data_IF_857913956812
#
_entry.id   IF_857913956812
#
_cell.length_a   1.000
_cell.length_b   1.000
_cell.length_c   1.000
_cell.angle_alpha   90.00
_cell.angle_beta   90.00
_cell.angle_gamma   90.00
#
_symmetry.space_group_name_H-M   'P 1'
#
loop_
_entity.id
_entity.type
_entity.pdbx_description
1 polymer ?
#
# COMPACT_ATOMS: atom_id res chain seq x y z
N UNK A 1 11.74 11.39 -11.05
CA UNK A 1 11.92 10.25 -10.49
C UNK A 1 11.62 10.22 -9.12
N UNK A 2 10.73 9.52 -9.39
CA UNK A 2 9.01 9.15 -8.33
C UNK A 2 9.79 8.31 -6.60
N UNK A 3 10.31 9.84 -5.67
CA UNK A 3 10.95 9.07 -4.71
C UNK A 3 10.00 7.57 -4.19
N UNK A 4 10.64 6.67 -3.68
CA UNK A 4 9.63 5.61 -3.44
C UNK A 4 9.28 5.34 -1.74
N UNK A 5 8.39 5.03 -1.77
CA UNK A 5 7.42 5.78 -0.37
C UNK A 5 7.96 4.79 0.97
N UNK A 6 8.56 3.83 0.18
CA UNK A 6 9.52 2.48 1.39
C UNK A 6 10.77 2.39 1.24
N UNK A 7 11.24 2.01 1.71
CA UNK A 7 13.00 2.03 1.57
C UNK A 7 13.44 0.48 2.13
N UNK A 8 13.94 -0.37 1.68
CA UNK A 8 14.64 -1.66 2.06
C UNK A 8 15.62 -1.35 2.34
N UNK A 9 16.27 -2.10 3.56
CA UNK A 9 17.48 -1.83 4.24
C UNK A 9 17.47 -3.71 4.49
N UNK A 10 19.33 -4.06 4.52
CA UNK A 10 19.90 -5.20 4.72
C UNK A 10 20.60 -5.67 4.13
N UNK A 11 21.16 -6.82 4.25
CA UNK A 11 22.63 -7.14 3.32
C UNK A 11 22.06 -8.95 3.72
N UNK A 12 22.95 -9.77 2.82
CA UNK A 12 22.78 -11.68 2.88
C UNK A 12 21.57 -11.81 2.38
N UNK A 13 20.77 -12.36 3.48
CA UNK A 13 19.21 -13.04 3.09
C UNK A 13 18.44 -12.32 4.02
N UNK A 14 18.74 -11.41 4.84
CA UNK A 14 17.93 -10.57 5.58
C UNK A 14 17.41 -8.96 5.43
N UNK A 15 16.67 -8.67 4.61
CA UNK A 15 16.32 -7.15 4.12
C UNK A 15 14.69 -7.36 5.03
N UNK A 16 14.66 -5.95 5.82
CA UNK A 16 13.70 -4.98 6.58
C UNK A 16 13.13 -3.54 5.55
N UNK A 17 11.70 -3.73 5.71
CA UNK A 17 10.93 -3.14 4.57
C UNK A 17 11.08 -1.49 5.92
N UNK A 18 10.85 -0.54 5.35
CA UNK A 18 10.56 0.82 6.03
C UNK A 18 9.64 2.03 5.63
N UNK A 19 9.19 2.35 6.52
CA UNK A 19 8.44 3.69 5.95
C UNK A 19 8.71 4.52 6.76
N UNK A 20 9.10 5.74 6.49
CA UNK A 20 8.92 7.27 7.27
C UNK A 20 9.59 6.36 8.50
N UNK A 21 11.23 6.03 8.34
CA UNK A 21 11.73 5.22 9.45
C UNK A 21 11.04 4.64 10.50
N UNK A 22 10.08 3.72 10.36
CA UNK A 22 9.41 2.72 10.84
C UNK A 22 9.49 1.62 10.22
N UNK A 23 10.34 0.42 10.99
CA UNK A 23 9.71 -0.74 10.19
C UNK A 23 8.27 -1.06 9.87
N UNK A 24 8.18 -1.59 8.71
CA UNK A 24 6.76 -2.23 8.26
C UNK A 24 6.61 -3.31 7.86
N UNK A 25 8.07 -3.93 7.36
CA UNK A 25 8.09 -5.44 7.25
C UNK A 25 9.31 -6.05 7.12
N UNK A 26 9.52 -7.55 6.67
CA UNK A 26 10.77 -7.92 7.02
C UNK A 26 10.43 -9.38 5.74
N UNK A 27 11.46 -9.22 4.89
CA UNK A 27 11.38 -10.28 3.66
C UNK A 27 12.90 -10.95 3.82
N UNK A 28 13.01 -12.23 3.78
CA UNK A 28 14.15 -13.24 3.27
C UNK A 28 14.59 -12.92 1.61
N UNK A 29 15.97 -13.06 1.38
CA UNK A 29 16.21 -12.76 -0.23
C UNK A 29 15.57 -11.05 -0.72
N UNK A 30 16.62 -10.38 -1.29
CA UNK A 30 16.39 -9.32 -1.90
C UNK A 30 14.89 -9.20 -2.81
N UNK A 31 14.58 -10.35 -3.69
CA UNK A 31 13.59 -10.33 -4.43
C UNK A 31 12.18 -9.54 -4.33
N UNK A 32 12.70 -10.68 -2.80
CA UNK A 32 10.70 -10.96 -2.12
C UNK A 32 11.30 -9.97 -1.25
N UNK A 33 11.94 -9.38 -0.87
CA UNK A 33 11.93 -7.32 -0.20
C UNK A 33 11.37 -6.82 -1.00
N UNK A 34 11.59 -6.53 -2.44
CA UNK A 34 11.15 -5.86 -3.75
C UNK A 34 9.82 -6.09 -3.66
N UNK A 35 9.43 -7.20 -3.75
CA UNK A 35 8.14 -7.66 -4.10
C UNK A 35 7.00 -6.92 -3.16
N UNK A 36 7.32 -7.50 -1.75
CA UNK A 36 7.10 -6.73 -0.43
C UNK A 36 7.01 -5.31 -0.19
N UNK A 37 7.70 -4.50 -0.68
CA UNK A 37 8.14 -3.49 -0.73
C UNK A 37 6.79 -2.50 -1.82
N UNK A 38 6.81 -3.09 -2.53
CA UNK A 38 5.78 -2.96 -3.81
C UNK A 38 4.48 -2.98 -2.98
N UNK A 39 3.80 -4.12 -2.61
CA UNK A 39 2.90 -4.41 -1.94
C UNK A 39 2.52 -3.27 -0.64
N UNK A 40 3.60 -2.70 0.15
CA UNK A 40 3.39 -1.48 0.96
C UNK A 40 3.06 -0.32 0.27
N UNK A 41 3.74 0.07 -1.11
CA UNK A 41 3.62 0.73 -1.35
C UNK A 41 2.16 1.22 -2.39
N UNK A 42 2.21 -0.09 -3.05
CA UNK A 42 0.16 0.68 -2.92
C UNK A 42 -0.56 0.22 -2.46
N UNK A 43 -0.35 0.14 -0.16
CA UNK A 43 -1.38 -0.05 0.53
C UNK A 43 -1.10 1.74 1.17
N UNK A 44 0.16 2.00 0.70
CA UNK A 44 0.48 3.44 0.94
C UNK A 44 -0.07 4.70 0.01
N UNK A 45 -0.20 4.43 -0.98
CA UNK A 45 -0.96 4.94 -2.28
C UNK A 45 -2.43 4.74 -2.03
N UNK A 46 -2.53 6.28 -1.81
CA UNK A 46 -4.25 6.96 -1.81
C UNK A 46 -4.63 7.47 -3.10
N UNK A 47 -5.59 7.00 -3.69
CA UNK A 47 -5.56 6.77 -4.84
C UNK A 47 -7.40 7.56 -4.90
N UNK A 48 -7.50 7.94 -5.99
CA UNK A 48 -8.64 8.64 -5.60
C UNK A 48 -9.51 8.05 -7.04
N UNK A 49 -11.12 7.55 -6.80
CA UNK A 49 -11.40 6.59 -7.45
C UNK A 49 -13.18 6.97 -7.40
N UNK A 50 -13.94 6.60 -8.54
CA UNK A 50 -15.43 6.54 -8.31
C UNK A 50 -15.95 5.40 -7.36
N UNK A 51 -16.77 5.41 -6.73
CA UNK A 51 -17.66 4.84 -6.30
C UNK A 51 -17.99 3.60 -6.64
N UNK A 52 -18.15 2.41 -6.86
CA UNK A 52 -18.44 1.41 -7.26
C UNK A 52 -20.38 1.63 -7.19
N UNK A 53 -20.76 2.20 -6.26
CA UNK A 53 -22.17 2.15 -6.27
C UNK A 53 -22.84 3.59 -6.48
N UNK A 54 -22.66 4.38 -5.98
CA UNK A 54 -22.78 5.75 -6.38
C UNK A 54 -21.97 6.67 -7.32
N UNK A 55 -21.18 6.20 -7.90
CA UNK A 55 -20.32 6.78 -8.76
C UNK A 55 -19.31 8.20 -8.11
N UNK A 56 -19.57 8.58 -6.73
CA UNK A 56 -18.53 9.41 -6.37
C UNK A 56 -16.95 9.66 -6.16
N UNK A 57 -16.74 10.47 -6.33
CA UNK A 57 -15.25 10.11 -6.56
C UNK A 57 -14.74 10.56 -5.18
N UNK A 58 -13.37 9.44 -4.77
CA UNK A 58 -13.22 9.56 -3.38
C UNK A 58 -12.24 8.90 -2.97
N UNK A 59 -11.51 9.29 -1.86
CA UNK A 59 -9.88 8.65 -1.36
C UNK A 59 -9.85 7.61 -1.18
N UNK A 60 -9.40 6.77 -1.74
CA UNK A 60 -9.17 4.76 -1.33
C UNK A 60 -7.78 4.56 -0.49
N UNK A 61 -7.85 4.11 0.03
CA UNK A 61 -6.25 3.28 0.49
C UNK A 61 -6.54 1.61 0.27
N UNK A 62 -5.69 1.58 -0.85
CA UNK A 62 -5.45 -0.02 -1.49
C UNK A 62 -5.95 -0.39 -2.32
N UNK A 63 -5.86 -1.16 -3.02
CA UNK A 63 -6.19 -1.62 -4.93
C UNK A 63 -7.66 -2.17 -4.71
N UNK A 64 -7.75 -3.18 -3.19
CA UNK A 64 -9.31 -3.48 -3.18
C UNK A 64 -10.84 -2.58 -2.85
N UNK A 65 -10.71 -1.43 -2.49
CA UNK A 65 -11.65 -0.90 -1.50
C UNK A 65 -12.12 0.53 -2.45
N UNK A 66 -13.17 0.27 -3.11
CA UNK A 66 -13.90 0.94 -4.56
C UNK A 66 -15.29 1.19 -4.21
N UNK A 67 -15.88 1.30 -2.31
CA UNK A 67 -16.81 1.23 -1.95
C UNK A 67 -16.65 3.06 -1.02
N UNK A 68 -17.08 4.39 -1.17
CA UNK A 68 -17.09 5.50 -0.54
C UNK A 68 -17.63 4.82 0.32
N UNK A 69 -17.03 5.83 2.04
CA UNK A 69 -17.77 5.22 3.20
C UNK A 69 -18.66 5.29 3.42
N UNK A 70 -19.53 6.14 2.72
CA UNK A 70 -21.43 5.91 3.03
C UNK A 70 -21.78 4.64 2.10
N UNK A 71 -21.55 4.07 1.75
CA UNK A 71 -21.67 3.05 0.62
C UNK A 71 -21.93 1.71 1.42
N UNK A 72 -20.57 2.00 2.28
CA UNK A 72 -19.97 1.20 2.86
C UNK A 72 -20.93 0.62 4.34
N UNK A 73 -21.29 1.71 4.71
CA UNK A 73 -21.97 1.51 6.28
C UNK A 73 -23.30 1.44 5.50
N UNK A 74 -23.79 1.32 4.67
CA UNK A 74 -25.23 0.75 4.42
C UNK A 74 -25.36 -0.35 3.94
N UNK A 75 -24.06 -0.94 3.25
CA UNK A 75 -23.81 -2.69 3.15
C UNK A 75 -23.04 -3.51 3.74
N UNK A 76 -22.96 -3.07 5.13
CA UNK A 76 -22.22 -3.73 6.36
C UNK A 76 -23.18 -3.68 7.45
#
# INVERSE_FOLDING_TARGET
MAVPLVEIRGSGDSYAIFHKGRQVGKANGFDNACVRARVWESRLQRQHRNCMCCGELFEAQGRFNRLCIPCKQVLA
#
